data_IF_601764450467
#
_entry.id   IF_601764450467
#
_cell.length_a   1.000
_cell.length_b   1.000
_cell.length_c   1.000
_cell.angle_alpha   90.00
_cell.angle_beta   90.00
_cell.angle_gamma   90.00
#
_symmetry.space_group_name_H-M   'P 1'
#
loop_
_entity.id
_entity.type
_entity.pdbx_description
1 polymer ?
#
# COMPACT_ATOMS: atom_id res chain seq x y z
N UNK A 1 20.79 -27.13 -13.52
CA UNK A 1 21.11 -27.13 -11.96
C UNK A 1 22.62 -28.32 -11.68
N UNK A 2 22.73 -29.41 -12.35
CA UNK A 2 24.05 -29.76 -12.59
C UNK A 2 25.41 -29.33 -12.17
N UNK A 3 25.57 -28.29 -13.48
CA UNK A 3 26.73 -27.29 -13.73
C UNK A 3 27.39 -26.58 -12.61
N UNK A 4 26.29 -26.04 -11.76
CA UNK A 4 26.46 -25.01 -10.84
C UNK A 4 27.01 -25.73 -9.73
N UNK A 5 26.34 -26.83 -9.18
CA UNK A 5 26.99 -27.78 -7.85
C UNK A 5 28.49 -28.13 -8.08
N UNK A 6 28.41 -28.62 -9.60
CA UNK A 6 29.78 -29.34 -9.31
C UNK A 6 31.15 -27.92 -10.24
N UNK A 7 30.54 -26.72 -10.23
CA UNK A 7 31.43 -25.15 -9.80
C UNK A 7 31.55 -25.07 -8.57
N UNK A 8 30.45 -25.31 -7.67
CA UNK A 8 30.52 -25.35 -6.27
C UNK A 8 31.85 -26.21 -5.55
N UNK A 9 31.46 -27.31 -5.66
CA UNK A 9 32.58 -28.48 -5.27
C UNK A 9 33.84 -28.17 -5.93
N UNK A 10 34.30 -28.11 -6.95
CA UNK A 10 35.76 -28.03 -7.32
C UNK A 10 36.63 -26.75 -7.36
N UNK A 11 35.73 -25.26 -6.78
CA UNK A 11 36.67 -24.35 -5.67
C UNK A 11 37.06 -24.51 -4.69
N UNK A 12 36.65 -25.75 -3.89
CA UNK A 12 36.80 -26.41 -2.15
C UNK A 12 35.94 -25.14 -1.42
N UNK A 13 34.58 -24.58 -2.08
CA UNK A 13 33.85 -23.57 -1.76
C UNK A 13 32.77 -24.07 -0.27
N UNK A 14 33.78 -23.73 0.98
CA UNK A 14 32.57 -24.56 1.96
C UNK A 14 31.61 -23.50 1.96
N UNK A 15 30.15 -24.15 2.36
CA UNK A 15 29.43 -23.30 2.28
C UNK A 15 29.14 -23.20 4.17
N UNK A 16 29.56 -22.11 4.43
CA UNK A 16 30.02 -21.90 6.10
C UNK A 16 28.41 -21.95 6.23
N UNK A 17 27.98 -22.46 7.16
CA UNK A 17 26.48 -22.73 7.73
C UNK A 17 26.20 -21.36 8.15
N UNK A 18 24.90 -20.88 8.25
CA UNK A 18 24.69 -19.48 8.60
C UNK A 18 24.29 -19.74 10.10
N UNK A 19 25.40 -20.00 10.78
CA UNK A 19 25.35 -20.22 12.26
C UNK A 19 25.71 -18.93 12.76
N UNK A 20 25.14 -17.72 12.11
CA UNK A 20 24.99 -16.42 13.30
C UNK A 20 23.21 -16.48 13.01
N UNK A 21 22.90 -16.20 14.21
CA UNK A 21 21.46 -15.99 14.22
C UNK A 21 20.64 -14.81 13.57
N UNK A 22 19.67 -14.88 12.82
CA UNK A 22 19.11 -14.57 11.57
C UNK A 22 18.73 -13.16 12.23
N UNK A 23 18.40 -12.90 13.77
CA UNK A 23 18.60 -11.55 14.40
C UNK A 23 19.40 -10.86 15.53
N UNK A 24 19.65 -9.88 15.83
CA UNK A 24 20.80 -9.94 17.11
C UNK A 24 19.84 -8.98 18.65
N UNK A 25 18.59 -9.79 18.95
CA UNK A 25 18.03 -9.59 20.07
C UNK A 25 17.55 -10.92 20.95
N UNK A 26 18.35 -11.21 22.27
CA UNK A 26 18.10 -11.92 22.81
C UNK A 26 17.33 -11.32 24.38
N UNK A 27 16.41 -11.91 24.56
CA UNK A 27 15.78 -11.11 25.75
C UNK A 27 16.90 -11.85 26.81
N UNK A 28 16.87 -11.10 28.66
CA UNK A 28 17.92 -11.75 29.53
C UNK A 28 17.33 -12.68 30.35
N UNK A 29 15.85 -13.52 29.88
CA UNK A 29 15.24 -14.76 30.12
C UNK A 29 15.61 -16.12 29.37
N UNK A 30 16.74 -16.06 28.57
CA UNK A 30 16.86 -17.14 27.48
C UNK A 30 15.76 -17.75 26.71
N UNK A 31 14.23 -17.17 26.77
CA UNK A 31 13.73 -18.13 26.10
C UNK A 31 13.43 -17.34 24.31
N UNK A 32 14.10 -18.33 23.51
CA UNK A 32 14.06 -18.05 22.62
C UNK A 32 12.50 -18.08 21.66
N UNK A 33 11.75 -17.45 21.96
CA UNK A 33 10.26 -17.49 20.72
C UNK A 33 10.85 -17.21 19.60
N UNK A 34 10.61 -17.79 18.52
CA UNK A 34 10.50 -17.84 17.06
C UNK A 34 9.38 -17.19 16.74
N UNK A 35 8.92 -15.92 17.45
CA UNK A 35 7.74 -15.01 17.10
C UNK A 35 8.30 -14.60 15.92
N UNK A 36 8.24 -14.55 15.11
CA UNK A 36 9.25 -14.24 13.45
C UNK A 36 7.88 -13.53 13.40
N UNK A 37 7.17 -13.32 13.79
CA UNK A 37 5.56 -12.54 12.88
C UNK A 37 4.93 -11.70 13.48
N UNK A 38 5.40 -10.65 14.35
CA UNK A 38 4.41 -9.63 15.19
C UNK A 38 5.92 -8.72 14.59
N UNK A 39 5.99 -7.69 13.70
CA UNK A 39 6.33 -6.80 13.48
C UNK A 39 5.91 -5.34 13.90
N UNK A 40 4.81 -5.79 15.37
CA UNK A 40 4.84 -4.47 15.58
C UNK A 40 3.10 -3.99 14.82
N UNK A 41 2.13 -2.98 15.07
CA UNK A 41 1.33 -2.23 14.24
C UNK A 41 1.86 -1.98 13.06
N UNK A 42 1.01 -2.58 12.20
CA UNK A 42 0.85 -2.62 11.05
C UNK A 42 1.00 -0.68 10.09
N UNK A 43 2.57 0.05 10.02
CA UNK A 43 2.18 1.69 9.54
C UNK A 43 0.80 1.87 8.71
N UNK A 44 0.69 3.16 9.22
CA UNK A 44 -0.29 3.77 8.75
C UNK A 44 0.36 3.71 6.75
N UNK A 45 -0.22 3.63 5.82
CA UNK A 45 -0.03 3.56 4.31
C UNK A 45 -1.13 4.71 3.92
N UNK A 46 -0.49 5.84 3.05
CA UNK A 46 -1.15 6.87 2.60
C UNK A 46 -1.26 6.04 0.63
N UNK A 47 -2.31 6.04 0.35
CA UNK A 47 -2.55 5.52 -1.31
C UNK A 47 -2.62 7.20 -2.24
N UNK A 48 -1.50 6.94 -2.91
CA UNK A 48 -1.82 7.91 -4.39
C UNK A 48 -3.33 8.09 -4.73
N UNK A 49 -3.79 6.83 -4.70
CA UNK A 49 -5.40 6.93 -5.29
C UNK A 49 -5.83 7.93 -4.58
N UNK A 50 -5.82 7.75 -3.54
CA UNK A 50 -7.11 9.10 -2.47
C UNK A 50 -7.51 10.44 -3.12
N UNK A 51 -5.81 10.53 -3.73
CA UNK A 51 -5.89 11.86 -4.09
C UNK A 51 -6.21 12.60 -5.43
N UNK A 52 -7.00 11.41 -5.93
CA UNK A 52 -7.70 11.31 -7.06
C UNK A 52 -9.44 11.06 -6.95
N UNK A 53 -9.68 10.98 -5.61
CA UNK A 53 -10.90 10.28 -5.55
C UNK A 53 -11.74 11.78 -5.32
N UNK A 54 -13.12 12.36 -5.86
CA UNK A 54 -13.16 13.71 -5.85
C UNK A 54 -13.70 14.14 -5.02
N UNK A 55 -14.17 13.25 -3.04
CA UNK A 55 -14.82 13.68 -2.20
C UNK A 55 -13.16 13.20 -1.58
N UNK A 56 -11.99 13.45 -1.76
CA UNK A 56 -11.12 12.94 -0.81
C UNK A 56 -10.89 14.01 0.60
N UNK A 57 -10.50 15.57 -0.35
CA UNK A 57 -10.31 16.74 0.20
C UNK A 57 -11.39 16.90 1.32
N UNK A 58 -12.59 16.91 0.60
CA UNK A 58 -13.62 17.30 1.90
C UNK A 58 -13.71 16.29 3.17
N UNK A 59 -13.40 15.18 2.30
CA UNK A 59 -13.26 14.43 3.62
C UNK A 59 -12.35 14.46 4.62
N UNK A 60 -11.14 14.67 4.19
CA UNK A 60 -10.07 15.18 5.05
C UNK A 60 -10.36 16.30 5.77
N UNK A 61 -10.38 17.21 5.13
CA UNK A 61 -11.36 19.00 6.02
C UNK A 61 -12.02 18.36 6.91
N UNK A 62 -13.49 18.29 6.64
CA UNK A 62 -14.41 17.42 7.54
C UNK A 62 -13.67 16.87 8.71
N UNK A 63 -12.99 15.74 8.32
CA UNK A 63 -12.70 14.72 9.63
C UNK A 63 -11.83 15.81 10.51
N UNK A 64 -10.63 16.40 9.82
CA UNK A 64 -9.98 17.62 10.83
C UNK A 64 -10.89 18.64 11.76
N UNK A 65 -11.54 19.09 10.95
CA UNK A 65 -12.54 19.73 11.87
C UNK A 65 -13.53 19.07 12.90
N UNK A 66 -14.04 17.85 12.86
CA UNK A 66 -14.97 17.14 13.48
C UNK A 66 -14.09 17.05 14.74
N UNK A 67 -12.68 17.16 15.06
CA UNK A 67 -11.73 16.87 15.96
C UNK A 67 -11.91 18.48 16.86
N UNK A 68 -12.58 18.52 17.84
CA UNK A 68 -12.30 19.50 18.64
C UNK A 68 -11.76 19.36 20.40
N UNK A 69 -10.64 19.74 20.11
CA UNK A 69 -9.49 19.62 21.01
C UNK A 69 -8.56 20.59 21.62
N UNK A 70 -8.63 20.90 22.69
CA UNK A 70 -7.96 22.32 23.08
C UNK A 70 -6.86 21.98 23.76
N UNK A 71 -5.85 22.71 23.99
CA UNK A 71 -4.28 22.01 24.64
C UNK A 71 -3.04 22.79 24.38
N UNK A 72 -1.74 22.35 24.29
CA UNK A 72 -0.55 22.35 23.53
C UNK A 72 -0.92 22.16 22.35
N UNK A 73 -0.32 23.09 21.36
CA UNK A 73 -0.77 22.93 19.89
C UNK A 73 0.59 21.56 19.04
N UNK A 74 1.18 20.98 20.37
CA UNK A 74 1.65 19.62 19.59
C UNK A 74 0.97 18.32 19.73
N UNK A 75 0.38 18.74 20.99
CA UNK A 75 -0.42 18.03 21.55
C UNK A 75 -2.10 17.84 20.48
N UNK A 76 -2.82 18.56 20.25
CA UNK A 76 -3.53 19.16 19.27
C UNK A 76 -3.36 18.29 17.89
N UNK A 77 -2.02 18.63 17.40
CA UNK A 77 -1.55 18.37 15.98
C UNK A 77 -1.47 16.49 16.13
N UNK A 78 -0.64 16.38 17.32
CA UNK A 78 -0.33 14.71 17.07
C UNK A 78 -1.82 14.09 17.42
N UNK A 79 -2.95 14.70 18.15
CA UNK A 79 -4.63 13.83 18.05
C UNK A 79 -5.31 14.15 16.81
N UNK A 80 -5.39 15.14 16.05
CA UNK A 80 -5.87 15.50 14.84
C UNK A 80 -5.31 14.25 13.64
N UNK A 81 -3.61 14.32 13.79
CA UNK A 81 -3.30 13.15 13.24
C UNK A 81 -3.87 11.32 13.33
N UNK A 82 -3.94 11.11 14.59
CA UNK A 82 -4.54 9.98 15.41
C UNK A 82 -5.79 10.09 14.67
N UNK A 83 -6.24 11.15 15.19
CA UNK A 83 -8.17 10.64 14.41
C UNK A 83 -8.20 10.75 13.01
N UNK A 84 -7.64 11.37 11.90
CA UNK A 84 -7.28 11.73 10.67
C UNK A 84 -7.14 10.18 10.55
N UNK A 85 -5.87 9.63 11.02
CA UNK A 85 -5.54 7.91 10.76
C UNK A 85 -6.81 7.39 10.99
N UNK A 86 -7.29 7.52 12.11
CA UNK A 86 -8.75 5.94 12.25
C UNK A 86 -9.75 6.86 11.59
N UNK A 87 -9.94 7.81 10.79
CA UNK A 87 -10.95 7.91 9.68
C UNK A 87 -10.78 7.76 8.28
N UNK A 88 -9.16 7.84 7.78
CA UNK A 88 -9.00 7.51 6.68
C UNK A 88 -9.23 5.83 6.36
N UNK A 89 -8.63 5.57 7.87
CA UNK A 89 -8.62 3.44 8.13
C UNK A 89 -10.05 3.31 6.92
N UNK A 90 -11.13 3.48 7.79
CA UNK A 90 -12.63 3.45 7.55
C UNK A 90 -12.79 3.82 6.24
N UNK A 91 -12.76 5.07 6.16
CA UNK A 91 -13.44 5.54 4.38
C UNK A 91 -12.56 4.49 2.92
N UNK A 92 -11.23 4.40 3.46
CA UNK A 92 -10.13 3.72 2.38
C UNK A 92 -10.95 2.07 2.23
N UNK A 93 -11.08 1.37 3.11
CA UNK A 93 -12.15 -0.01 3.52
C UNK A 93 -13.57 0.30 3.13
N UNK A 94 -14.42 1.40 3.05
CA UNK A 94 -15.66 1.28 2.63
C UNK A 94 -15.76 1.74 0.87
N UNK A 95 -14.74 2.91 0.65
CA UNK A 95 -14.53 3.20 -0.64
C UNK A 95 -13.39 2.19 -1.38
N UNK A 96 -12.56 1.51 -1.13
CA UNK A 96 -11.33 0.90 -2.40
C UNK A 96 -11.17 -0.60 -1.98
N UNK A 97 -12.41 -1.11 -0.98
CA UNK A 97 -12.25 -2.49 -0.70
C UNK A 97 -12.71 -3.57 -1.68
N UNK A 98 -13.62 -2.73 -2.48
CA UNK A 98 -14.88 -3.68 -3.56
C UNK A 98 -14.55 -3.11 -5.15
N UNK A 99 -13.25 -1.76 -5.30
CA UNK A 99 -13.37 -1.59 -6.84
C UNK A 99 -13.29 -2.94 -7.93
N UNK A 100 -13.39 -4.19 -7.42
CA UNK A 100 -13.12 -5.47 -7.95
C UNK A 100 -14.20 -5.85 -9.07
N UNK A 101 -15.05 -6.10 -7.41
CA UNK A 101 -16.35 -6.27 -7.57
C UNK A 101 -17.46 -5.11 -8.38
N UNK A 102 -17.06 -3.74 -8.70
CA UNK A 102 -17.20 -2.65 -9.06
C UNK A 102 -17.17 -2.67 -10.56
N UNK A 103 -15.99 -3.00 -10.75
CA UNK A 103 -15.65 -2.95 -12.35
C UNK A 103 -15.83 -4.10 -12.93
N UNK A 104 -16.37 -5.36 -12.14
CA UNK A 104 -17.10 -6.75 -13.14
C UNK A 104 -18.77 -6.59 -12.97
N UNK A 105 -19.59 -5.74 -12.32
CA UNK A 105 -20.61 -5.20 -11.64
C UNK A 105 -20.86 -4.13 -13.28
N UNK A 106 -19.98 -2.95 -13.62
CA UNK A 106 -20.09 -2.08 -14.45
C UNK A 106 -19.78 -2.55 -15.48
N UNK A 107 -18.98 -3.89 -16.09
CA UNK A 107 -18.47 -4.30 -17.48
C UNK A 107 -19.94 -5.16 -17.53
N UNK A 108 -20.73 -5.80 -16.71
CA UNK A 108 -21.83 -6.67 -16.66
C UNK A 108 -23.24 -5.76 -17.36
N UNK A 109 -23.30 -4.47 -16.69
CA UNK A 109 -23.94 -4.13 -17.20
C UNK A 109 -23.75 -3.21 -18.79
N UNK A 110 -22.53 -2.80 -19.13
CA UNK A 110 -21.95 -2.74 -20.48
C UNK A 110 -22.62 -3.55 -21.12
N UNK A 111 -22.00 -4.93 -21.06
CA UNK A 111 -22.74 -5.95 -21.85
C UNK A 111 -24.07 -6.34 -22.21
N UNK A 112 -24.82 -5.81 -21.31
CA UNK A 112 -26.49 -5.97 -21.06
C UNK A 112 -27.05 -4.88 -21.79
N UNK A 113 -26.03 -3.53 -22.00
CA UNK A 113 -26.58 -2.43 -22.98
C UNK A 113 -26.02 -2.93 -24.11
N UNK A 114 -25.01 -3.14 -24.56
CA UNK A 114 -24.82 -3.85 -25.71
C UNK A 114 -25.26 -5.01 -26.58
N UNK A 115 -25.99 -6.15 -25.71
CA UNK A 115 -26.95 -7.18 -26.26
C UNK A 115 -28.21 -6.18 -26.39
N UNK A 116 -28.59 -5.34 -25.83
CA UNK A 116 -29.61 -4.38 -26.07
C UNK A 116 -30.02 -3.59 -27.65
N UNK A 117 -28.69 -3.73 -27.97
CA UNK A 117 -28.39 -2.27 -28.72
C UNK A 117 -29.22 -2.22 -30.42
N UNK A 118 -30.55 -3.08 -30.48
CA UNK A 118 -31.67 -3.27 -31.02
C UNK A 118 -32.06 -1.52 -31.50
N UNK A 119 -32.37 -1.07 -30.50
CA UNK A 119 -32.98 0.08 -29.98
C UNK A 119 -31.84 1.31 -29.33
N UNK A 120 -31.25 1.90 -30.43
CA UNK A 120 -30.81 3.06 -29.40
C UNK A 120 -31.11 4.20 -29.49
N UNK A 121 -31.92 4.04 -28.28
CA UNK A 121 -32.15 5.36 -27.41
C UNK A 121 -31.28 6.22 -26.98
N UNK A 122 -31.22 7.58 -27.07
CA UNK A 122 -30.59 8.52 -26.31
C UNK A 122 -30.02 8.00 -24.63
N UNK A 123 -30.97 7.73 -24.30
CA UNK A 123 -31.18 7.43 -22.76
C UNK A 123 -29.65 6.16 -22.65
N UNK A 124 -29.62 5.72 -23.68
CA UNK A 124 -28.58 4.40 -23.85
C UNK A 124 -27.18 4.67 -23.70
N UNK A 125 -27.13 5.65 -24.59
CA UNK A 125 -26.12 6.11 -24.89
C UNK A 125 -25.47 6.71 -23.49
N UNK A 126 -26.15 7.24 -22.50
CA UNK A 126 -25.71 8.39 -21.29
C UNK A 126 -25.15 7.46 -20.45
N UNK A 127 -25.87 6.27 -20.15
CA UNK A 127 -25.70 5.06 -19.20
C UNK A 127 -24.79 4.05 -19.96
N UNK A 128 -23.99 4.22 -21.17
CA UNK A 128 -23.11 3.43 -21.27
C UNK A 128 -21.57 4.46 -21.17
N UNK A 129 -21.82 5.85 -21.40
CA UNK A 129 -20.74 6.88 -20.88
C UNK A 129 -20.66 6.73 -19.60
N UNK A 130 -21.75 6.49 -18.76
CA UNK A 130 -21.32 6.43 -17.37
C UNK A 130 -20.45 5.49 -16.53
N UNK A 131 -21.34 4.21 -17.32
CA UNK A 131 -20.47 2.62 -16.65
C UNK A 131 -19.16 2.40 -16.77
N UNK A 132 -18.51 3.45 -18.69
CA UNK A 132 -17.74 3.33 -18.77
C UNK A 132 -16.51 4.49 -17.92
N UNK A 133 -16.95 5.36 -17.72
CA UNK A 133 -16.25 6.38 -16.66
C UNK A 133 -16.17 5.46 -15.26
N UNK A 134 -17.14 4.93 -15.24
CA UNK A 134 -16.77 4.25 -13.41
C UNK A 134 -15.64 2.96 -13.93
N UNK A 135 -16.11 1.78 -14.75
CA UNK A 135 -14.74 0.71 -14.98
C UNK A 135 -13.48 2.01 -14.97
N UNK A 136 -13.73 2.92 -15.98
CA UNK A 136 -12.19 3.15 -15.96
C UNK A 136 -11.31 3.99 -14.73
N UNK A 137 -12.68 4.79 -13.56
CA UNK A 137 -12.25 5.51 -13.00
C UNK A 137 -11.38 4.15 -11.32
N UNK A 138 -12.57 2.93 -11.27
CA UNK A 138 -12.58 2.07 -10.56
C UNK A 138 -11.15 0.80 -11.13
N UNK A 139 -10.45 0.64 -12.75
CA UNK A 139 -9.60 0.42 -12.70
C UNK A 139 -8.27 1.20 -12.05
N UNK A 140 -8.57 2.36 -12.66
CA UNK A 140 -6.96 3.70 -12.69
C UNK A 140 -6.98 3.25 -10.74
N UNK A 141 -7.71 3.47 -9.92
CA UNK A 141 -7.49 3.45 -8.28
C UNK A 141 -7.04 2.35 -7.89
N UNK A 142 -7.48 1.15 -8.93
CA UNK A 142 -7.03 -0.24 -8.65
C UNK A 142 -5.48 -0.21 -8.42
N UNK A 143 -5.42 -0.39 -9.82
CA UNK A 143 -3.80 0.02 -10.30
C UNK A 143 -2.76 0.29 -9.92
N UNK A 144 -3.24 2.19 -9.41
CA UNK A 144 -2.42 3.01 -8.66
C UNK A 144 -2.19 1.98 -7.30
N UNK A 145 -3.50 1.60 -6.33
CA UNK A 145 -2.76 0.93 -5.03
C UNK A 145 -2.09 -0.52 -5.67
N UNK A 146 -1.96 -1.27 -6.39
CA UNK A 146 -1.71 -2.28 -6.50
C UNK A 146 0.10 -1.85 -6.85
N UNK A 147 0.25 -0.76 -7.40
CA UNK A 147 1.83 -0.28 -7.61
C UNK A 147 2.08 0.44 -6.88
N UNK A 148 1.29 0.73 -6.09
CA UNK A 148 2.49 1.35 -4.67
C UNK A 148 2.47 -0.10 -3.50
N UNK A 149 1.26 -1.06 -3.88
CA UNK A 149 1.69 -2.08 -3.01
C UNK A 149 2.76 -2.78 -2.96
N UNK A 150 3.03 -3.22 -4.61
CA UNK A 150 4.34 -3.86 -5.51
C UNK A 150 5.50 -3.25 -5.40
N UNK A 151 5.76 -2.28 -4.53
CA UNK A 151 7.02 -1.58 -4.53
C UNK A 151 7.62 -1.44 -5.69
N UNK A 152 6.96 -1.81 -6.88
CA UNK A 152 7.54 -1.53 -8.17
C UNK A 152 8.98 -0.77 -8.67
N UNK A 153 8.16 0.80 -8.20
CA UNK A 153 9.42 2.12 -8.34
C UNK A 153 10.57 1.27 -7.58
N UNK A 154 10.73 1.18 -6.11
CA UNK A 154 11.74 0.66 -4.93
C UNK A 154 12.47 -0.20 -6.05
N UNK A 155 12.17 -1.39 -6.37
CA UNK A 155 12.77 -2.04 -6.89
C UNK A 155 13.60 -1.66 -7.91
N UNK A 156 12.91 -0.94 -8.98
CA UNK A 156 13.65 -0.33 -10.15
C UNK A 156 14.65 0.88 -10.33
N UNK A 157 14.28 1.89 -8.82
CA UNK A 157 15.30 2.79 -8.42
C UNK A 157 16.62 2.14 -7.27
N UNK A 158 16.12 1.11 -6.83
CA UNK A 158 17.07 0.24 -6.33
C UNK A 158 18.12 -0.40 -7.28
N UNK A 159 17.88 -1.26 -8.06
CA UNK A 159 18.84 -1.41 -9.11
C UNK A 159 19.69 -0.72 -9.91
N UNK A 160 18.75 0.17 -10.21
CA UNK A 160 19.81 1.20 -10.21
C UNK A 160 20.44 2.41 -9.68
N UNK A 161 21.01 1.45 -8.79
CA UNK A 161 21.87 1.63 -7.96
C UNK A 161 22.44 3.81 -7.12
N UNK A 162 20.70 3.72 -7.31
CA UNK A 162 20.88 5.76 -7.30
C UNK A 162 21.51 6.28 -6.40
N UNK A 163 21.94 7.53 -6.56
CA UNK A 163 22.47 8.27 -5.37
C UNK A 163 21.41 8.64 -4.32
N UNK A 164 20.37 8.58 -4.81
CA UNK A 164 18.81 9.37 -4.28
C UNK A 164 18.44 7.54 -3.60
N UNK A 165 18.49 6.58 -4.21
CA UNK A 165 18.73 5.63 -3.43
C UNK A 165 19.22 5.19 -2.43
N UNK A 166 20.33 5.45 -2.31
CA UNK A 166 21.43 5.30 -1.53
C UNK A 166 20.82 6.38 -0.12
N UNK A 167 20.55 7.36 -0.80
CA UNK A 167 20.21 8.83 0.20
C UNK A 167 18.95 8.26 1.45
N UNK A 168 17.85 7.97 0.42
CA UNK A 168 16.67 7.03 0.95
C UNK A 168 16.69 6.00 1.92
N UNK A 169 17.23 4.97 1.57
CA UNK A 169 17.85 4.33 2.42
C UNK A 169 18.59 4.05 3.79
N UNK A 170 19.76 5.16 3.48
CA UNK A 170 20.45 5.89 4.83
C UNK A 170 19.14 6.51 5.77
N UNK A 171 18.28 6.62 5.05
CA UNK A 171 17.16 7.77 5.97
C UNK A 171 16.35 7.00 6.48
N UNK A 172 16.57 5.01 6.16
CA UNK A 172 15.57 4.56 6.77
C UNK A 172 16.40 3.65 7.32
N UNK A 173 18.15 3.73 7.64
CA UNK A 173 18.65 2.99 8.14
C UNK A 173 18.76 3.46 9.87
N UNK A 174 18.71 4.84 9.44
CA UNK A 174 18.42 5.92 10.26
C UNK A 174 17.53 6.08 11.59
N UNK A 175 16.70 5.82 10.80
CA UNK A 175 14.87 6.03 11.37
C UNK A 175 14.74 4.24 12.36
N UNK A 176 15.08 3.50 11.89
CA UNK A 176 15.22 2.26 12.43
C UNK A 176 16.50 2.24 13.21
N UNK A 177 17.26 2.56 13.46
CA UNK A 177 18.15 3.05 14.27
C UNK A 177 17.59 3.71 16.27
N UNK A 178 16.66 4.62 15.80
CA UNK A 178 15.93 5.00 16.21
C UNK A 178 14.98 4.22 17.23
N UNK A 179 14.88 3.44 17.99
CA UNK A 179 13.95 2.65 18.69
C UNK A 179 15.15 1.84 19.65
N UNK A 180 15.42 2.40 20.94
CA UNK A 180 16.45 2.11 21.99
C UNK A 180 16.01 2.94 23.04
N UNK A 181 14.39 3.02 23.64
CA UNK A 181 14.75 2.96 25.18
C UNK A 181 13.57 2.38 25.73
#
# INVERSE_FOLDING_TARGET
>A
MGEFASFIANMDLVDVPLFGGNFTWVKPDDSVTSSITNWGPKPFKFFEAWLWHPQFMYFVSRAWQSNIISGKETYVLKDNLKHLKGKLRIWNMETFRYLGLEVEKAILKLNLLDLKAGEVSHSSAVDRAQMSRKVWESMHFKKSILRQKSKKNRLREGDSNSRLFHKAMRGKFQRNKLVGF
#
